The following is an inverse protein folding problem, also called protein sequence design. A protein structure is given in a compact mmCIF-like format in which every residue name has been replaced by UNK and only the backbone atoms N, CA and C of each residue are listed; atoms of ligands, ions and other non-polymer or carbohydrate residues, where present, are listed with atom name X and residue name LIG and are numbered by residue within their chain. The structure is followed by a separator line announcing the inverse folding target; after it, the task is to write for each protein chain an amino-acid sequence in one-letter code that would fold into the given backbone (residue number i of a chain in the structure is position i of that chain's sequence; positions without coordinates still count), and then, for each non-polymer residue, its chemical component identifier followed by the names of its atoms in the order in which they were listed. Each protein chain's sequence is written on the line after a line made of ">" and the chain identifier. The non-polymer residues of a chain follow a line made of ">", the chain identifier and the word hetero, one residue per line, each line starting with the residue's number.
data_IF_670613377091
#
_entry.id   IF_670613377091
#
_cell.length_a   1.000
_cell.length_b   1.000
_cell.length_c   1.000
_cell.angle_alpha   90.00
_cell.angle_beta   90.00
_cell.angle_gamma   90.00
#
_symmetry.space_group_name_H-M   'P 1'
#
loop_
_entity.id
_entity.type
_entity.pdbx_description
1 polymer ?
#
# COMPACT_ATOMS: atom_id res chain seq x y z
N UNK A 1 10.14 -4.56 -6.72
CA UNK A 1 8.97 -3.64 -6.43
C UNK A 1 7.94 -4.10 -5.64
N UNK A 2 8.18 -3.86 -4.28
CA UNK A 2 7.20 -4.15 -3.14
C UNK A 2 6.24 -3.23 -2.83
N UNK A 3 5.03 -3.41 -2.19
CA UNK A 3 4.54 -2.24 -1.39
C UNK A 3 4.50 -2.26 -0.39
N UNK A 4 5.22 -1.42 0.54
CA UNK A 4 4.78 -1.96 2.45
C UNK A 4 4.39 -0.54 3.02
N UNK A 5 3.05 -1.57 3.80
CA UNK A 5 2.63 -0.41 4.93
C UNK A 5 3.09 -0.59 6.18
N UNK A 6 3.38 0.48 6.61
CA UNK A 6 3.85 0.53 7.67
C UNK A 6 3.05 1.22 8.67
N UNK A 7 3.20 1.25 9.69
CA UNK A 7 2.61 1.93 10.93
C UNK A 7 3.34 2.57 11.55
N UNK A 8 3.20 4.26 11.37
CA UNK A 8 4.17 4.98 12.27
C UNK A 8 3.44 5.74 13.24
N UNK A 9 4.02 6.90 13.97
CA UNK A 9 3.32 7.45 15.48
C UNK A 9 2.51 8.93 14.45
N UNK A 10 2.81 8.87 13.42
CA UNK A 10 1.75 10.08 12.49
C UNK A 10 0.96 9.35 11.23
N UNK A 11 0.65 7.99 12.05
CA UNK A 11 -0.41 6.85 11.37
C UNK A 11 0.26 6.19 10.37
N UNK A 12 -0.76 5.29 9.57
CA UNK A 12 -0.36 4.21 8.56
C UNK A 12 0.31 5.09 7.29
N UNK A 13 1.57 4.69 6.67
CA UNK A 13 2.46 5.23 5.52
C UNK A 13 2.62 4.02 4.82
N UNK A 14 2.47 4.28 3.37
CA UNK A 14 2.64 3.58 2.20
C UNK A 14 4.21 3.86 2.09
N UNK A 15 5.26 3.10 1.46
CA UNK A 15 6.18 2.59 0.70
C UNK A 15 6.75 1.72 -0.26
N UNK A 16 7.82 1.93 -1.43
CA UNK A 16 7.68 0.81 -2.04
C UNK A 16 9.68 0.38 -1.65
N UNK A 17 9.43 -0.59 -1.80
CA UNK A 17 10.79 -1.61 -1.72
C UNK A 17 11.27 -2.37 -2.94
N UNK A 18 12.56 -2.55 -2.91
CA UNK A 18 13.02 -3.65 -4.19
C UNK A 18 13.14 -4.70 -3.23
N UNK A 19 13.72 -6.09 -4.65
CA UNK A 19 13.98 -6.87 -4.01
C UNK A 19 15.25 -7.39 -3.04
N UNK A 20 16.19 -6.48 -2.77
CA UNK A 20 17.21 -6.11 -2.01
C UNK A 20 16.47 -5.12 -0.64
N UNK A 21 15.37 -5.28 -0.62
CA UNK A 21 14.45 -4.41 0.92
C UNK A 21 14.69 -3.18 0.45
N UNK A 22 15.60 -2.63 -0.20
CA UNK A 22 15.64 -0.80 -0.34
C UNK A 22 14.76 -0.17 -0.35
N UNK A 23 14.69 0.94 0.14
CA UNK A 23 13.44 1.77 0.01
C UNK A 23 13.63 2.75 -1.10
N UNK A 24 12.57 2.10 -2.40
CA UNK A 24 12.73 3.09 -3.59
C UNK A 24 12.13 4.51 -3.50
N UNK A 25 10.90 4.42 -2.85
CA UNK A 25 9.86 5.54 -2.67
C UNK A 25 10.11 6.31 -1.43
N UNK A 26 9.53 7.65 -1.09
CA UNK A 26 9.41 8.40 -0.37
C UNK A 26 7.92 7.77 0.70
N UNK A 27 7.84 8.19 1.86
CA UNK A 27 6.59 7.51 3.05
C UNK A 27 5.84 8.60 2.22
N UNK A 28 4.65 7.31 1.97
CA UNK A 28 2.94 8.08 1.26
C UNK A 28 1.65 8.26 2.05
N UNK A 29 1.10 9.17 2.21
CA UNK A 29 0.00 9.23 3.45
C UNK A 29 -0.96 8.19 2.96
N UNK A 30 -1.73 8.18 1.60
CA UNK A 30 -2.51 6.93 1.03
C UNK A 30 -2.20 6.48 -0.04
N UNK A 31 -2.73 4.98 -0.04
CA UNK A 31 -2.58 3.87 -0.93
C UNK A 31 -2.68 4.54 -2.49
N UNK A 32 -3.67 5.42 -2.60
CA UNK A 32 -3.57 6.30 -3.75
C UNK A 32 -2.50 6.93 -4.46
N UNK A 33 -1.65 7.32 -3.43
CA UNK A 33 -0.55 8.32 -3.77
C UNK A 33 0.36 7.24 -3.99
N UNK A 34 0.72 6.15 -3.34
CA UNK A 34 1.58 5.15 -3.35
C UNK A 34 1.51 4.40 -5.10
N UNK A 35 0.38 4.31 -5.29
CA UNK A 35 0.06 3.81 -6.59
C UNK A 35 0.30 4.88 -7.76
N UNK A 36 0.10 6.12 -7.88
CA UNK A 36 0.12 7.31 -8.84
C UNK A 36 1.93 7.22 -8.69
N UNK A 37 2.57 7.56 -7.52
CA UNK A 37 3.79 7.15 -7.42
C UNK A 37 4.60 6.22 -8.42
N UNK A 38 3.89 4.97 -8.01
CA UNK A 38 4.08 3.91 -8.87
C UNK A 38 4.66 3.34 -10.23
N UNK A 39 3.74 4.44 -10.25
CA UNK A 39 3.33 4.25 -12.15
C UNK A 39 3.95 5.57 -12.66
N UNK A 40 3.87 6.73 -12.62
CA UNK A 40 5.19 7.91 -12.30
C UNK A 40 6.65 7.35 -12.65
N UNK A 41 6.93 6.55 -11.71
CA UNK A 41 8.11 6.12 -12.06
C UNK A 41 8.86 4.54 -12.87
N UNK A 42 7.18 4.16 -13.16
CA UNK A 42 7.76 3.56 -13.73
C UNK A 42 7.65 3.88 -15.75
N UNK A 43 6.99 4.94 -15.74
CA UNK A 43 6.71 5.83 -16.87
C UNK A 43 8.37 6.53 -17.22
N UNK A 44 9.19 7.10 -15.85
CA UNK A 44 9.79 7.39 -16.20
C UNK A 44 11.04 6.73 -16.06
N UNK A 45 11.16 5.56 -15.72
CA UNK A 45 12.53 4.66 -15.86
C UNK A 45 11.95 3.98 -17.33
N UNK A 46 11.34 4.17 -17.80
CA UNK A 46 11.22 3.34 -19.66
C UNK A 46 11.55 3.99 -20.72
N UNK A 47 13.14 3.49 -20.54
CA UNK A 47 13.83 3.77 -21.89
C UNK A 47 13.53 3.52 -23.32
N UNK A 48 12.97 2.75 -23.35
CA UNK A 48 12.88 2.33 -25.15
C UNK A 48 11.51 3.58 -25.87
N UNK A 49 11.06 3.68 -26.75
CA UNK A 49 9.64 4.24 -27.38
C UNK A 49 8.59 3.93 -26.74
N UNK A 50 8.37 4.26 -25.84
CA UNK A 50 6.97 4.29 -24.92
C UNK A 50 5.67 4.84 -25.89
N UNK A 51 4.68 3.64 -26.42
CA UNK A 51 4.00 3.83 -26.95
C UNK A 51 3.01 5.21 -26.61
N UNK A 52 2.74 5.08 -25.60
CA UNK A 52 2.11 6.54 -24.97
C UNK A 52 2.91 7.63 -24.45
N UNK A 53 2.59 8.55 -25.44
CA UNK A 53 2.88 9.60 -25.52
C UNK A 53 2.36 10.81 -24.00
N UNK A 54 1.51 10.07 -23.31
CA UNK A 54 0.91 10.22 -21.72
C UNK A 54 1.02 9.06 -20.60
N UNK A 55 1.28 9.85 -19.27
CA UNK A 55 1.22 9.15 -17.73
C UNK A 55 -0.08 8.86 -17.52
N UNK A 56 -1.58 9.65 -18.24
CA UNK A 56 -2.95 9.57 -17.61
C UNK A 56 -3.34 8.43 -18.36
N UNK A 57 -3.29 7.40 -17.44
CA UNK A 57 -4.18 6.16 -18.03
C UNK A 57 -5.51 6.34 -18.29
N UNK A 58 -5.87 6.68 -19.25
CA UNK A 58 -7.48 6.52 -19.65
C UNK A 58 -8.60 5.47 -19.63
N UNK A 59 -7.88 4.52 -18.91
CA UNK A 59 -8.76 3.11 -18.50
C UNK A 59 -9.10 3.71 -17.02
N UNK A 60 -8.24 4.61 -16.14
CA UNK A 60 -7.89 4.58 -14.80
C UNK A 60 -9.57 5.12 -14.47
N UNK A 61 -10.39 6.05 -15.21
CA UNK A 61 -11.76 6.18 -15.33
C UNK A 61 -12.52 5.26 -14.92
N UNK A 62 -13.15 4.82 -14.17
CA UNK A 62 -13.98 3.90 -13.26
C UNK A 62 -15.19 4.06 -14.22
N UNK A 63 -15.89 5.14 -14.10
CA UNK A 63 -17.15 5.97 -14.50
C UNK A 63 -17.07 5.65 -16.25
N UNK A 64 -16.59 5.73 -17.00
CA UNK A 64 -16.53 5.76 -18.59
C UNK A 64 -16.09 3.83 -18.64
N UNK A 65 -15.62 3.29 -17.81
CA UNK A 65 -15.32 2.56 -17.64
C UNK A 65 -16.55 1.08 -17.71
N UNK A 66 -17.14 1.58 -16.63
CA UNK A 66 -18.79 1.11 -16.15
C UNK A 66 -19.30 1.03 -16.93
N UNK A 67 -19.73 2.39 -17.57
CA UNK A 67 -20.81 2.52 -18.74
C UNK A 67 -20.20 1.51 -19.98
N UNK A 68 -18.87 1.60 -19.94
CA UNK A 68 -18.67 0.77 -21.24
C UNK A 68 -18.59 -0.69 -20.86
N UNK A 69 -18.02 -0.98 -19.83
CA UNK A 69 -18.20 -2.31 -19.67
C UNK A 69 -19.16 -3.35 -19.18
N UNK A 70 -20.96 -2.41 -18.81
CA UNK A 70 -21.89 -2.42 -19.35
C UNK A 70 -22.33 -3.46 -20.55
N UNK A 71 -21.66 -2.73 -21.56
CA UNK A 71 -21.69 -2.95 -23.10
C UNK A 71 -20.78 -3.87 -23.70
N UNK A 72 -19.82 -4.44 -23.14
CA UNK A 72 -18.46 -5.19 -23.41
C UNK A 72 -18.32 -6.60 -22.90
N UNK A 73 -19.04 -6.23 -21.59
CA UNK A 73 -18.77 -8.36 -21.05
C UNK A 73 -19.23 -9.48 -21.62
N UNK A 74 -19.36 -9.34 -22.44
CA UNK A 74 -19.88 -10.75 -23.85
C UNK A 74 -18.74 -11.34 -24.46
N UNK A 75 -17.62 -10.36 -24.74
CA UNK A 75 -16.80 -10.46 -25.67
C UNK A 75 -15.41 -10.47 -25.39
N UNK A 76 -14.86 -10.37 -24.22
CA UNK A 76 -13.49 -10.63 -23.61
C UNK A 76 -13.12 -11.84 -23.20
N UNK A 77 -11.89 -12.42 -23.64
CA UNK A 77 -11.33 -13.96 -23.45
C UNK A 77 -9.81 -13.33 -22.34
N UNK A 78 -9.85 -12.36 -21.79
CA UNK A 78 -8.67 -12.15 -21.24
C UNK A 78 -9.21 -10.72 -19.98
N UNK A 79 -9.53 -10.99 -18.90
CA UNK A 79 -10.00 -10.10 -18.73
C UNK A 79 -8.94 -8.97 -17.74
N UNK A 80 -7.95 -9.57 -17.48
CA UNK A 80 -6.95 -8.64 -16.21
C UNK A 80 -6.09 -7.72 -17.32
N UNK A 81 -6.12 -7.69 -18.57
CA UNK A 81 -5.10 -6.66 -19.23
C UNK A 81 -3.42 -7.94 -19.53
N UNK A 82 -2.60 -6.84 -20.25
CA UNK A 82 -1.65 -7.57 -20.91
C UNK A 82 -0.28 -6.62 -20.12
N UNK A 83 -0.21 -6.08 -19.08
CA UNK A 83 0.45 -4.96 -19.09
C UNK A 83 0.99 -5.41 -17.01
N UNK A 84 2.28 -5.36 -17.07
CA UNK A 84 2.73 -5.18 -15.49
C UNK A 84 2.22 -4.05 -14.75
N UNK A 85 1.79 -2.91 -15.28
CA UNK A 85 1.24 -1.90 -14.39
C UNK A 85 -0.56 -2.30 -14.60
N UNK A 86 -1.37 -2.95 -15.42
CA UNK A 86 -2.47 -3.61 -15.03
C UNK A 86 -2.73 -4.62 -14.31
N UNK A 87 -1.63 -4.99 -13.43
CA UNK A 87 -1.65 -6.30 -12.21
C UNK A 87 -2.30 -5.78 -11.25
N UNK A 88 -3.59 -6.10 -10.44
CA UNK A 88 -3.73 -5.86 -9.06
C UNK A 88 -2.72 -5.77 -8.18
N UNK A 89 -2.48 -4.59 -7.26
CA UNK A 89 -1.22 -4.96 -6.55
C UNK A 89 -1.74 -4.85 -5.18
N UNK A 90 -1.39 -6.14 -4.82
CA UNK A 90 -1.93 -6.25 -3.55
C UNK A 90 -1.07 -6.07 -2.21
N UNK A 91 -1.17 -5.69 -1.52
CA UNK A 91 -0.11 -5.06 -0.34
C UNK A 91 0.49 -6.60 0.30
N UNK A 92 1.60 -7.14 -0.09
CA UNK A 92 2.14 -8.32 -0.15
C UNK A 92 2.93 -8.59 1.35
N UNK A 93 3.38 -6.88 1.58
CA UNK A 93 3.64 -7.39 3.56
C UNK A 93 2.70 -6.35 4.33
N UNK A 94 2.06 -6.77 4.93
CA UNK A 94 1.15 -6.35 6.29
C UNK A 94 1.87 -6.20 7.53
N UNK A 95 2.59 -4.88 7.33
CA UNK A 95 3.32 -5.19 8.69
C UNK A 95 2.64 -4.68 10.44
N UNK A 96 1.19 -3.88 9.91
CA UNK A 96 0.45 -3.32 10.46
C UNK A 96 -0.13 -4.15 11.49
N UNK A 97 -0.11 -5.73 11.66
CA UNK A 97 -0.18 -6.60 12.52
C UNK A 97 0.68 -6.99 13.77
N UNK A 98 1.94 -7.21 13.21
CA UNK A 98 2.70 -7.26 13.82
C UNK A 98 3.09 -5.87 14.70
N UNK A 99 3.11 -4.94 14.47
CA UNK A 99 3.08 -3.61 15.62
C UNK A 99 2.02 -3.69 16.57
N UNK A 100 0.69 -3.99 15.94
CA UNK A 100 -0.58 -4.10 17.12
C UNK A 100 0.35 -5.23 18.20
N UNK A 101 0.30 -6.47 17.37
CA UNK A 101 1.20 -7.11 18.36
C UNK A 101 1.88 -6.96 19.48
N UNK A 102 3.35 -5.85 18.88
CA UNK A 102 4.39 -5.57 20.16
C UNK A 102 3.34 -4.73 21.04
N UNK A 103 2.74 -3.65 20.51
CA UNK A 103 2.10 -3.10 20.86
C UNK A 103 1.20 -3.03 22.35
N UNK A 104 0.03 -4.22 21.98
CA UNK A 104 -0.60 -5.32 23.10
C UNK A 104 0.26 -5.97 23.85
N UNK A 105 1.25 -6.75 23.48
CA UNK A 105 2.57 -7.01 24.84
C UNK A 105 3.07 -6.23 25.37
N UNK A 106 3.56 -4.62 25.08
CA UNK A 106 3.86 -4.02 25.92
C UNK A 106 3.26 -3.71 27.34
N UNK A 107 1.99 -3.69 26.45
CA UNK A 107 0.63 -3.21 27.60
C UNK A 107 0.71 -4.07 28.67
N UNK A 108 1.61 -5.73 28.29
CA UNK A 108 1.31 -6.77 29.52
C UNK A 108 2.13 -6.35 30.60
N UNK A 109 3.06 -5.83 30.07
CA UNK A 109 4.46 -5.98 30.77
C UNK A 109 5.03 -4.32 31.30
N UNK A 110 3.35 -3.35 31.40
CA UNK A 110 3.66 -2.73 32.46
C UNK A 110 3.57 -3.45 33.97
N UNK A 111 4.40 -4.04 34.79
CA UNK A 111 4.31 -4.24 36.21
C UNK A 111 3.52 -2.90 36.79
N UNK A 112 2.72 -3.33 37.54
CA UNK A 112 2.20 -3.16 38.60
C UNK A 112 3.22 -3.07 39.64
N UNK A 113 3.99 -1.84 39.99
CA UNK A 113 4.71 -1.80 40.86
C UNK A 113 3.70 -2.61 42.40
N UNK A 114 4.73 -3.53 42.94
CA UNK A 114 3.99 -4.12 43.80
C UNK A 114 4.45 -3.36 45.23
N UNK A 115 4.53 -2.14 45.51
CA UNK A 115 5.02 -1.48 46.78
C UNK A 115 3.48 -0.33 47.32
N UNK A 116 2.51 -0.97 46.80
CA UNK A 116 1.27 -0.32 47.27
C UNK A 116 0.70 -1.26 48.42
N UNK A 117 0.98 -0.83 49.82
CA UNK A 117 0.61 -1.56 50.85
C UNK A 117 -0.44 -0.79 51.20
N UNK A 118 -1.75 -1.73 51.69
CA UNK A 118 -2.92 -0.79 52.17
C UNK A 118 -3.21 -1.05 53.86
N UNK A 119 -2.02 -0.16 54.01
CA UNK A 119 -1.90 0.06 55.43
C UNK A 119 -1.92 1.40 55.97
N UNK A 120 -2.84 2.56 55.53
CA UNK A 120 -3.03 4.16 55.80
C UNK A 120 -4.30 4.13 55.84
N UNK A 121 -4.79 3.13 55.99
CA UNK A 121 -6.38 3.86 56.50
C UNK A 121 -7.14 3.25 57.67
N UNK A 122 -6.39 3.20 59.15
CA UNK A 122 -6.56 3.32 60.58
C UNK A 122 -6.86 4.66 60.83
#
# INVERSE_FOLDING_TARGET
>A
MELVKNLTDNGIRFYWTDESEERLSPELATFEQAKEWRIQTLFDTYKDVERRASIIDRRSDSDKRERMSKNYQSLQTNPQGRRLADRVVEGYIDLVKQKFQELCYVGKDARLDPSYTESDWE
#
